data_IF_875120633744
#
_entry.id   IF_875120633744
#
_cell.length_a   1.000
_cell.length_b   1.000
_cell.length_c   1.000
_cell.angle_alpha   90.00
_cell.angle_beta   90.00
_cell.angle_gamma   90.00
#
_symmetry.space_group_name_H-M   'P 1'
#
loop_
_entity.id
_entity.type
_entity.pdbx_description
1 polymer ?
#
# COMPACT_ATOMS: atom_id res chain seq x y z
N UNK A 1 23.31 6.12 -2.06
CA UNK A 1 23.47 6.83 -1.20
C UNK A 1 22.16 7.74 -1.27
N UNK A 2 21.00 7.58 -0.61
CA UNK A 2 20.10 8.50 -0.86
C UNK A 2 20.41 10.03 0.03
N UNK A 3 20.60 10.98 -1.15
CA UNK A 3 20.50 11.93 -0.16
C UNK A 3 19.66 12.59 0.12
N UNK A 4 19.73 13.11 1.62
CA UNK A 4 18.15 14.00 2.06
C UNK A 4 18.92 15.09 2.11
N UNK A 5 18.24 16.16 1.86
CA UNK A 5 18.31 17.51 2.10
C UNK A 5 17.60 18.07 2.75
N UNK A 6 18.27 19.29 3.87
CA UNK A 6 17.26 19.89 4.99
C UNK A 6 17.61 20.93 4.03
N UNK A 7 16.12 22.41 3.75
CA UNK A 7 15.85 23.37 3.22
C UNK A 7 14.83 24.11 4.34
N UNK A 8 15.60 25.42 4.83
CA UNK A 8 14.68 26.42 5.26
C UNK A 8 14.68 27.24 4.85
N UNK A 9 13.25 28.18 5.51
CA UNK A 9 12.10 28.97 4.67
C UNK A 9 11.69 29.54 6.16
N UNK A 10 12.17 30.83 6.44
CA UNK A 10 11.70 31.70 7.51
C UNK A 10 12.04 30.64 8.57
N UNK A 11 10.24 29.96 9.53
CA UNK A 11 10.14 29.26 10.37
C UNK A 11 9.78 27.53 10.23
N UNK A 12 9.92 27.27 8.55
CA UNK A 12 9.71 26.05 8.26
C UNK A 12 10.89 25.21 7.92
N UNK A 13 11.12 24.17 8.19
CA UNK A 13 12.58 23.42 8.02
C UNK A 13 11.40 22.36 6.82
N UNK A 14 11.83 21.91 5.98
CA UNK A 14 11.88 21.44 4.89
C UNK A 14 12.56 19.87 4.54
N UNK A 15 12.50 18.78 4.96
CA UNK A 15 13.53 17.19 4.71
C UNK A 15 12.53 17.26 3.58
N UNK A 16 13.57 16.71 2.35
CA UNK A 16 13.70 16.17 1.09
C UNK A 16 14.22 15.05 0.62
N UNK A 17 13.80 14.24 0.22
CA UNK A 17 14.39 13.09 -0.45
C UNK A 17 14.29 12.71 -1.69
N UNK A 18 15.50 12.84 -2.45
CA UNK A 18 15.80 12.70 -3.81
C UNK A 18 15.38 11.61 -4.69
N UNK A 19 15.01 10.52 -4.00
CA UNK A 19 14.64 9.08 -4.45
C UNK A 19 13.20 8.33 -3.97
N UNK A 20 12.61 9.45 -2.59
CA UNK A 20 11.93 9.22 -2.18
C UNK A 20 12.48 8.05 -0.74
N UNK A 21 11.60 7.67 -0.08
CA UNK A 21 12.26 6.53 1.04
C UNK A 21 11.51 5.01 0.98
N UNK A 22 12.89 3.99 0.90
CA UNK A 22 12.90 2.68 0.13
C UNK A 22 11.80 1.58 1.36
N UNK A 23 11.99 1.87 2.33
CA UNK A 23 11.26 1.31 3.29
C UNK A 23 10.54 2.07 4.62
N UNK A 24 9.47 1.61 5.14
CA UNK A 24 8.89 2.11 5.99
C UNK A 24 10.06 2.02 7.39
N UNK A 25 9.51 3.05 8.46
CA UNK A 25 9.99 3.00 9.55
C UNK A 25 9.99 4.15 10.42
N UNK A 26 10.63 4.40 12.01
CA UNK A 26 10.68 5.27 12.85
C UNK A 26 11.32 6.13 12.27
N UNK A 27 11.60 7.48 12.20
CA UNK A 27 12.43 8.68 11.53
C UNK A 27 12.93 9.44 12.91
N UNK A 28 13.92 9.67 13.37
CA UNK A 28 14.45 10.67 14.33
C UNK A 28 14.79 11.82 13.65
N UNK A 29 14.32 13.00 14.18
CA UNK A 29 14.42 14.42 13.69
C UNK A 29 15.27 14.74 14.65
N UNK A 30 16.55 15.08 15.07
CA UNK A 30 17.66 15.41 16.08
C UNK A 30 17.80 16.80 15.74
N UNK A 31 17.35 17.85 16.75
CA UNK A 31 17.66 19.34 16.38
C UNK A 31 18.12 19.80 17.43
N UNK A 32 19.82 20.02 17.32
CA UNK A 32 20.85 20.39 18.15
C UNK A 32 21.34 21.50 18.55
N UNK A 33 21.96 22.16 19.33
CA UNK A 33 22.99 23.23 19.12
C UNK A 33 24.52 22.87 19.02
N UNK A 34 25.57 23.60 19.37
CA UNK A 34 26.84 23.62 19.23
C UNK A 34 27.24 22.54 20.07
N UNK A 35 26.41 22.41 21.58
CA UNK A 35 26.57 22.01 22.42
C UNK A 35 25.81 20.30 22.63
N UNK A 36 25.24 20.03 21.33
CA UNK A 36 24.18 19.06 21.28
C UNK A 36 22.81 19.08 22.33
N UNK A 37 22.31 20.20 22.35
CA UNK A 37 20.80 20.37 22.91
C UNK A 37 20.35 21.63 22.38
N UNK A 38 18.97 22.09 22.61
CA UNK A 38 18.68 23.04 22.51
C UNK A 38 18.02 23.08 23.85
N UNK A 39 19.17 24.14 24.37
CA UNK A 39 18.03 25.13 26.20
C UNK A 39 18.06 26.24 26.05
N UNK A 40 16.70 26.65 26.03
CA UNK A 40 16.12 27.98 26.11
C UNK A 40 16.91 28.73 27.84
N UNK A 41 16.68 29.94 27.75
CA UNK A 41 17.72 30.65 28.69
C UNK A 41 17.25 30.69 29.95
N UNK A 42 16.25 29.60 30.55
CA UNK A 42 15.90 28.99 31.86
C UNK A 42 16.28 27.77 31.74
N UNK A 43 17.20 27.07 31.29
CA UNK A 43 17.31 25.94 31.00
C UNK A 43 16.41 24.26 30.23
N UNK A 44 15.63 24.90 30.44
CA UNK A 44 14.63 23.86 29.66
C UNK A 44 15.43 23.31 28.21
N UNK A 45 15.37 22.04 28.19
CA UNK A 45 15.60 21.48 27.11
C UNK A 45 15.01 20.70 25.86
N UNK A 46 14.60 21.55 24.59
CA UNK A 46 13.75 20.73 23.58
C UNK A 46 13.79 19.44 23.09
N UNK A 47 12.87 18.96 23.47
CA UNK A 47 13.29 17.11 23.46
C UNK A 47 13.25 16.80 21.52
N UNK A 48 13.53 16.16 20.96
CA UNK A 48 13.52 16.00 19.42
C UNK A 48 12.46 15.49 19.35
N UNK A 49 11.68 15.67 18.36
CA UNK A 49 10.64 15.13 17.74
C UNK A 49 10.54 14.07 16.84
N UNK A 50 10.15 13.04 17.32
CA UNK A 50 9.99 11.70 16.04
C UNK A 50 8.78 12.07 15.48
N UNK A 51 8.99 11.51 13.77
CA UNK A 51 7.66 11.16 12.97
C UNK A 51 7.86 9.69 12.70
N UNK A 52 6.77 8.80 12.35
CA UNK A 52 6.68 7.59 12.00
C UNK A 52 6.39 7.75 10.55
N UNK A 53 7.19 7.37 9.65
CA UNK A 53 6.39 6.91 8.06
C UNK A 53 6.47 5.49 8.06
N UNK A 54 5.16 5.81 7.86
CA UNK A 54 4.54 3.92 7.90
C UNK A 54 3.96 3.84 6.12
N UNK A 55 4.58 2.55 5.56
CA UNK A 55 4.56 2.41 4.10
C UNK A 55 3.81 1.13 4.68
N UNK A 56 2.45 1.24 4.41
CA UNK A 56 1.72 0.14 4.30
C UNK A 56 2.19 -1.32 3.48
N UNK A 57 1.89 -2.37 3.75
CA UNK A 57 2.37 -3.82 2.83
C UNK A 57 1.68 -3.60 1.35
N UNK A 58 2.57 -3.83 0.59
CA UNK A 58 1.86 -3.90 -1.13
C UNK A 58 0.58 -4.35 -1.13
N UNK A 59 -0.54 -3.93 -1.25
CA UNK A 59 -2.09 -4.99 -1.61
C UNK A 59 -1.79 -5.86 -1.88
N UNK A 60 -2.89 -7.00 -1.35
CA UNK A 60 -2.71 -8.19 -2.43
C UNK A 60 -3.96 -8.92 -1.82
N UNK A 61 -3.53 -9.91 -2.87
CA UNK A 61 -4.94 -10.55 -2.53
C UNK A 61 -5.01 -12.33 -2.97
N UNK A 62 -6.12 -13.03 -2.54
CA UNK A 62 -6.26 -14.37 -2.89
C UNK A 62 -7.20 -14.47 -3.49
N UNK A 63 -7.29 -15.74 -4.66
CA UNK A 63 -8.18 -15.91 -5.55
C UNK A 63 -8.38 -17.31 -5.74
N UNK A 64 -9.39 -17.71 -5.64
CA UNK A 64 -9.71 -19.47 -5.89
C UNK A 64 -10.81 -19.48 -6.29
N UNK A 65 -10.42 -20.09 -7.66
CA UNK A 65 -11.44 -20.39 -8.87
C UNK A 65 -12.15 -22.05 -8.59
N UNK A 66 -13.37 -22.14 -9.06
CA UNK A 66 -14.28 -23.15 -8.95
C UNK A 66 -14.60 -23.57 -10.34
N UNK A 67 -14.25 -24.80 -10.47
CA UNK A 67 -14.72 -25.38 -11.71
C UNK A 67 -15.68 -25.35 -12.56
N UNK A 68 -15.30 -24.81 -13.67
CA UNK A 68 -16.66 -24.85 -14.93
C UNK A 68 -17.52 -26.47 -14.90
N UNK A 69 -18.44 -26.44 -15.26
CA UNK A 69 -19.27 -27.82 -15.36
C UNK A 69 -19.38 -27.88 -17.23
N UNK A 70 -18.63 -28.71 -18.01
CA UNK A 70 -18.66 -28.74 -19.16
C UNK A 70 -18.21 -27.20 -19.86
N UNK A 71 -17.64 -26.25 -19.47
CA UNK A 71 -16.81 -25.11 -19.75
C UNK A 71 -17.55 -23.94 -19.51
N UNK A 72 -18.82 -24.03 -18.75
CA UNK A 72 -19.64 -23.20 -18.13
C UNK A 72 -20.11 -23.15 -16.66
N UNK A 73 -20.86 -21.94 -15.87
CA UNK A 73 -20.57 -21.80 -14.85
C UNK A 73 -19.44 -22.27 -13.86
N UNK A 74 -18.55 -21.57 -14.41
CA UNK A 74 -17.05 -21.67 -13.02
C UNK A 74 -17.59 -20.24 -12.40
N UNK A 75 -16.38 -19.98 -11.08
CA UNK A 75 -16.36 -19.01 -10.46
C UNK A 75 -15.75 -18.56 -9.80
N UNK A 76 -15.13 -17.21 -9.57
CA UNK A 76 -14.01 -16.81 -9.03
C UNK A 76 -14.26 -16.30 -7.51
N UNK A 77 -14.04 -16.21 -6.64
CA UNK A 77 -13.86 -15.95 -5.50
C UNK A 77 -12.56 -14.98 -5.09
N UNK A 78 -12.53 -13.88 -4.56
CA UNK A 78 -11.41 -12.90 -3.66
C UNK A 78 -11.60 -12.94 -2.52
N UNK A 79 -10.21 -12.34 -1.99
CA UNK A 79 -10.00 -12.13 -0.32
C UNK A 79 -9.00 -11.15 -0.41
N UNK A 80 -9.50 -10.22 -0.17
CA UNK A 80 -8.28 -9.40 -0.02
C UNK A 80 -7.75 -10.02 1.56
N UNK A 81 -5.79 -9.70 1.24
CA UNK A 81 -5.04 -10.02 2.36
C UNK A 81 -3.71 -9.27 3.13
N UNK A 82 -4.24 -8.52 2.22
CA UNK A 82 -3.13 -6.50 2.54
C UNK A 82 -3.97 -6.04 1.50
N UNK A 83 -3.78 -4.38 2.50
CA UNK A 83 -4.15 -2.88 1.42
C UNK A 83 -5.29 -2.30 2.34
N UNK A 84 -6.04 -1.35 1.99
CA UNK A 84 -7.15 -0.58 2.30
C UNK A 84 -8.38 -0.69 1.99
N UNK A 85 -9.13 -1.39 3.12
CA UNK A 85 -10.90 -1.69 2.79
C UNK A 85 -11.34 -0.39 2.55
N UNK A 86 -12.64 -0.03 1.53
CA UNK A 86 -12.96 -1.47 1.15
C UNK A 86 -12.32 -1.41 -0.64
N UNK A 87 -12.09 -2.15 -0.74
CA UNK A 87 -11.75 -2.56 -2.04
C UNK A 87 -12.50 -3.28 -3.07
N UNK A 88 -12.26 -2.62 -4.65
CA UNK A 88 -12.93 -2.87 -5.51
C UNK A 88 -12.57 -4.40 -6.26
N UNK A 89 -13.27 -5.46 -7.30
CA UNK A 89 -12.56 -6.23 -7.67
C UNK A 89 -13.52 -6.80 -8.84
N UNK A 90 -12.55 -6.49 -10.33
CA UNK A 90 -12.77 -6.79 -11.71
C UNK A 90 -12.22 -8.29 -11.90
N UNK A 91 -13.01 -8.30 -12.63
CA UNK A 91 -12.57 -9.76 -13.41
C UNK A 91 -12.58 -9.78 -15.33
N UNK A 92 -11.70 -9.58 -15.65
CA UNK A 92 -11.94 -9.57 -17.28
C UNK A 92 -12.77 -7.85 -17.72
N UNK A 93 -12.32 -6.77 -16.89
CA UNK A 93 -13.26 -5.55 -16.49
C UNK A 93 -14.37 -5.77 -16.24
N UNK A 94 -15.06 -6.98 -15.31
CA UNK A 94 -16.72 -6.55 -15.07
C UNK A 94 -16.38 -6.57 -13.58
N UNK A 95 -17.50 -5.95 -12.87
CA UNK A 95 -17.54 -5.91 -11.62
C UNK A 95 -17.54 -7.45 -10.70
N UNK A 96 -16.94 -7.35 -10.07
CA UNK A 96 -17.29 -8.80 -8.58
C UNK A 96 -17.59 -7.67 -7.58
N UNK A 97 -18.85 -7.87 -7.09
CA UNK A 97 -19.58 -7.34 -6.41
C UNK A 97 -19.71 -8.89 -4.84
N UNK A 98 -18.74 -7.82 -4.14
CA UNK A 98 -17.90 -8.96 -2.57
C UNK A 98 -16.83 -9.71 -2.82
N UNK A 99 -16.22 -9.35 -3.89
CA UNK A 99 -15.19 -10.64 -4.54
C UNK A 99 -15.51 -11.49 -4.83
N UNK A 100 -16.44 -11.30 -5.27
CA UNK A 100 -17.44 -12.67 -6.63
C UNK A 100 -18.48 -13.02 -7.59
N UNK A 101 -17.39 -13.48 -8.45
CA UNK A 101 -18.34 -13.87 -9.53
C UNK A 101 -18.54 -15.26 -10.34
N UNK A 102 -19.34 -15.49 -10.72
CA UNK A 102 -20.03 -16.56 -11.20
C UNK A 102 -20.37 -16.87 -12.84
N UNK A 103 -20.85 -17.90 -13.63
CA UNK A 103 -21.19 -17.51 -14.60
C UNK A 103 -20.16 -17.48 -15.62
N UNK A 104 -18.56 -17.56 -15.11
CA UNK A 104 -17.40 -17.66 -15.77
C UNK A 104 -17.37 -18.99 -16.54
N UNK A 105 -16.37 -18.71 -18.21
CA UNK A 105 -15.89 -20.32 -19.16
C UNK A 105 -15.30 -20.25 -18.60
N UNK A 106 -14.65 -21.60 -18.50
CA UNK A 106 -13.28 -22.20 -18.21
C UNK A 106 -12.01 -21.45 -19.13
N UNK A 107 -11.06 -21.52 -18.79
CA UNK A 107 -10.19 -20.24 -18.89
C UNK A 107 -9.36 -19.27 -17.71
N UNK A 108 -8.51 -18.54 -18.85
CA UNK A 108 -7.67 -17.93 -17.56
C UNK A 108 -8.48 -16.40 -17.99
N UNK A 109 -8.62 -16.20 -16.67
CA UNK A 109 -9.24 -14.91 -15.96
C UNK A 109 -7.71 -13.78 -15.56
N UNK A 110 -8.12 -12.25 -16.11
CA UNK A 110 -7.53 -11.73 -15.52
C UNK A 110 -8.48 -10.48 -14.34
N UNK A 111 -7.57 -10.77 -12.55
CA UNK A 111 -8.26 -10.19 -12.02
C UNK A 111 -7.52 -8.66 -11.48
N UNK A 112 -8.32 -7.99 -11.42
CA UNK A 112 -8.15 -6.51 -11.11
C UNK A 112 -8.55 -5.89 -9.77
N UNK A 113 -7.68 -5.55 -8.62
CA UNK A 113 -7.89 -5.26 -7.33
C UNK A 113 -7.79 -3.60 -7.34
N UNK A 114 -8.44 -2.80 -6.62
CA UNK A 114 -8.04 -1.47 -6.90
C UNK A 114 -8.61 -1.38 -5.02
N UNK A 115 -7.38 -0.70 -4.38
CA UNK A 115 -7.78 -0.41 -3.19
C UNK A 115 -8.31 1.12 -2.59
N UNK A 116 -8.97 1.26 -1.67
CA UNK A 116 -9.07 2.37 -1.22
C UNK A 116 -8.33 3.72 -1.40
N UNK A 117 -6.92 3.21 -0.84
CA UNK A 117 -5.92 4.20 -1.44
C UNK A 117 -5.66 4.51 -2.54
N UNK A 118 -6.46 3.89 -3.64
CA UNK A 118 -6.03 3.82 -5.04
C UNK A 118 -5.02 3.20 -5.76
N UNK A 119 -4.06 1.99 -4.86
CA UNK A 119 -3.57 1.04 -5.51
C UNK A 119 -3.96 -0.31 -6.27
N UNK A 120 -3.54 -0.59 -7.34
CA UNK A 120 -3.79 -1.04 -8.51
C UNK A 120 -3.26 -2.30 -8.22
N UNK A 121 -3.52 -3.84 -8.23
CA UNK A 121 -3.03 -5.10 -8.36
C UNK A 121 -3.57 -5.82 -9.04
N UNK A 122 -2.94 -6.66 -9.85
CA UNK A 122 -3.55 -7.50 -10.93
C UNK A 122 -2.84 -8.84 -11.05
N UNK A 123 -3.67 -10.03 -10.90
CA UNK A 123 -3.86 -11.56 -10.87
C UNK A 123 -4.11 -11.73 -12.11
N UNK A 124 -3.87 -13.33 -12.30
CA UNK A 124 -4.21 -14.62 -12.88
C UNK A 124 -4.46 -15.60 -11.94
N UNK A 125 -5.83 -15.62 -12.43
CA UNK A 125 -6.56 -16.64 -12.04
C UNK A 125 -7.31 -18.03 -13.22
N UNK A 126 -6.54 -19.29 -13.51
CA UNK A 126 -7.67 -20.26 -13.97
C UNK A 126 -8.67 -20.74 -13.87
N UNK A 127 -10.07 -20.39 -14.24
CA UNK A 127 -11.05 -21.65 -14.42
C UNK A 127 -10.67 -23.23 -14.76
N UNK A 128 -10.54 -23.87 -13.93
CA UNK A 128 -10.41 -25.41 -14.75
C UNK A 128 -11.97 -25.81 -15.25
N UNK A 129 -11.59 -26.91 -16.04
CA UNK A 129 -12.98 -27.36 -17.02
C UNK A 129 -13.12 -28.82 -15.98
N UNK A 130 -14.12 -29.29 -15.98
CA UNK A 130 -14.67 -30.52 -15.49
C UNK A 130 -14.51 -32.07 -16.35
#
# INVERSE_FOLDING_TARGET
MSQAKLVQTQNTFTLGFGAGIGEGGTFTLNITDLFGNIEDPCGNTVVDTTFEVEFVAPPAFEAVATTACNGFNGAIQTNLTSGTSPAEFLVDGNVMPNGYLNGLDAGVHTITMIDASGCTVTQQATVPDH
#
